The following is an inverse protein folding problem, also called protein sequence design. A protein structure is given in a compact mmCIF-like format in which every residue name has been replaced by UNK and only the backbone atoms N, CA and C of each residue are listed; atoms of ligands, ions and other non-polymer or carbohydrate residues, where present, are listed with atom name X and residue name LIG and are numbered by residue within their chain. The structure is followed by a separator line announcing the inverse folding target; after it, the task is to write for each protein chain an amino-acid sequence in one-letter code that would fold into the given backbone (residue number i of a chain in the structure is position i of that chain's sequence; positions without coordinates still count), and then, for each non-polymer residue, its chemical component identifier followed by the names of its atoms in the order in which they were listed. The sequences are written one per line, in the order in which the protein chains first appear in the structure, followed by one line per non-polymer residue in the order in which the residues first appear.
data_IF_318171556027
#
_entry.id   IF_318171556027
#
_cell.length_a   1.000
_cell.length_b   1.000
_cell.length_c   1.000
_cell.angle_alpha   90.00
_cell.angle_beta   90.00
_cell.angle_gamma   90.00
#
_symmetry.space_group_name_H-M   'P 1'
#
loop_
_entity.id
_entity.type
_entity.pdbx_description
1 polymer ?
#
# COMPACT_ATOMS: atom_id res chain seq x y z
N UNK A 1 13.67 1.09 21.84
CA UNK A 1 14.54 1.01 21.20
C UNK A 1 15.20 1.90 20.32
N UNK A 2 16.66 1.85 20.68
CA UNK A 2 17.13 3.08 19.66
C UNK A 2 17.12 2.72 18.12
N UNK A 3 16.51 3.24 17.43
CA UNK A 3 16.87 2.84 15.89
C UNK A 3 18.18 2.53 15.43
N UNK A 4 18.40 1.72 14.15
CA UNK A 4 19.73 1.37 14.10
C UNK A 4 19.69 2.41 12.88
N UNK A 5 21.39 2.97 13.17
CA UNK A 5 21.72 3.51 11.50
C UNK A 5 22.09 2.44 10.47
N UNK A 6 22.20 2.23 10.28
CA UNK A 6 22.11 0.91 9.48
C UNK A 6 23.64 1.44 8.29
N UNK A 7 24.63 2.13 9.06
CA UNK A 7 25.72 2.95 8.67
C UNK A 7 25.35 3.64 7.31
N UNK A 8 24.66 4.43 7.66
CA UNK A 8 23.79 5.58 6.42
C UNK A 8 24.11 7.01 7.66
N UNK A 9 24.08 7.74 7.11
CA UNK A 9 23.47 9.61 7.64
C UNK A 9 21.88 9.34 7.96
N UNK A 10 21.28 9.94 8.75
CA UNK A 10 19.42 10.41 8.75
C UNK A 10 19.05 10.25 7.50
N UNK A 11 19.18 11.00 6.27
CA UNK A 11 18.78 11.10 5.27
C UNK A 11 19.02 10.08 4.23
N UNK A 12 20.00 9.70 4.35
CA UNK A 12 19.90 8.33 3.34
C UNK A 12 19.57 7.47 3.86
N UNK A 13 19.32 6.96 5.50
CA UNK A 13 18.66 5.86 6.16
C UNK A 13 17.22 6.08 5.71
N UNK A 14 16.60 7.36 6.08
CA UNK A 14 15.05 7.58 6.23
C UNK A 14 14.69 7.27 4.22
N UNK A 15 15.67 7.84 3.47
CA UNK A 15 15.29 7.37 2.05
C UNK A 15 15.41 5.65 1.70
N UNK A 16 16.46 5.16 2.07
CA UNK A 16 16.32 3.52 2.06
C UNK A 16 15.33 3.21 2.44
N UNK A 17 14.84 3.40 3.51
CA UNK A 17 13.61 2.65 4.47
C UNK A 17 12.29 3.27 3.71
N UNK A 18 12.32 4.21 2.94
CA UNK A 18 10.88 4.64 2.71
C UNK A 18 11.16 4.36 0.94
N UNK A 19 11.62 4.08 0.36
CA UNK A 19 12.04 3.64 -0.91
C UNK A 19 11.76 1.77 -0.38
N UNK A 20 12.12 1.10 0.35
CA UNK A 20 11.81 -0.03 0.75
C UNK A 20 10.73 -0.66 0.92
N UNK A 21 10.02 0.16 1.78
CA UNK A 21 8.70 0.11 1.84
C UNK A 21 7.38 0.25 0.84
N UNK A 22 7.92 0.72 0.14
CA UNK A 22 7.29 1.36 -0.84
C UNK A 22 7.02 0.49 -1.90
N UNK A 23 8.18 -0.49 -2.36
CA UNK A 23 8.49 -1.81 -2.95
C UNK A 23 8.08 -2.74 -2.61
N UNK A 24 7.85 -2.98 -0.96
CA UNK A 24 6.86 -4.00 -0.16
C UNK A 24 5.38 -3.80 -0.19
N UNK A 25 4.68 -2.39 -0.31
CA UNK A 25 3.60 -2.51 -0.38
C UNK A 25 3.41 -2.82 -1.74
N UNK A 26 3.86 -2.46 -2.97
CA UNK A 26 3.60 -2.60 -4.09
C UNK A 26 3.87 -3.58 -4.81
N UNK A 27 5.15 -4.37 -4.44
CA UNK A 27 4.98 -6.11 -4.75
C UNK A 27 4.79 -7.53 -3.66
N UNK A 28 4.17 -6.53 -2.21
CA UNK A 28 3.72 -7.81 -1.42
C UNK A 28 4.92 -8.63 -0.93
N UNK A 29 6.00 -8.52 -1.14
CA UNK A 29 7.36 -9.26 -0.86
C UNK A 29 8.68 -8.41 -1.13
N UNK A 30 9.86 -8.14 -0.73
CA UNK A 30 11.71 -8.06 -0.98
C UNK A 30 12.60 -8.50 -0.14
N UNK A 31 13.66 -8.87 -0.99
CA UNK A 31 14.60 -9.06 0.10
C UNK A 31 15.71 -8.41 0.24
N UNK A 32 16.11 -8.70 1.48
CA UNK A 32 17.07 -7.43 1.80
C UNK A 32 17.76 -8.13 3.04
N UNK A 33 18.66 -7.05 4.05
CA UNK A 33 19.24 -7.83 5.38
C UNK A 33 18.28 -7.81 6.07
N UNK A 34 18.66 -8.84 7.48
CA UNK A 34 17.86 -9.32 8.32
C UNK A 34 17.61 -7.51 8.95
N UNK A 35 18.61 -6.67 9.39
CA UNK A 35 18.63 -5.96 10.07
C UNK A 35 17.68 -4.66 9.39
N UNK A 36 17.65 -4.53 7.90
CA UNK A 36 16.57 -3.53 7.32
C UNK A 36 15.55 -3.93 7.38
N UNK A 37 15.36 -5.40 7.25
CA UNK A 37 13.99 -5.91 7.06
C UNK A 37 12.90 -5.77 8.70
N UNK A 38 13.62 -5.90 9.16
CA UNK A 38 13.34 -5.11 11.17
C UNK A 38 12.69 -3.97 11.29
N UNK A 39 14.07 -2.88 10.43
CA UNK A 39 13.30 -1.40 10.22
C UNK A 39 12.07 -0.98 9.62
N UNK A 40 12.32 -1.91 8.07
CA UNK A 40 11.01 -2.34 7.11
C UNK A 40 9.53 -2.18 7.77
N UNK A 41 9.59 -3.30 8.83
CA UNK A 41 8.25 -4.05 9.16
C UNK A 41 7.76 -2.63 10.31
N UNK A 42 8.59 -2.42 10.99
CA UNK A 42 8.06 -1.19 11.53
C UNK A 42 7.37 -0.37 11.10
N UNK A 43 7.72 0.61 9.75
CA UNK A 43 7.29 1.32 9.03
C UNK A 43 6.36 0.95 8.09
N UNK A 44 6.47 0.01 7.72
CA UNK A 44 5.53 -0.65 6.62
C UNK A 44 3.87 -0.76 7.59
N UNK A 45 4.26 -1.75 8.45
CA UNK A 45 2.86 -1.83 9.40
C UNK A 45 2.30 -0.65 10.21
N UNK A 46 3.08 0.56 10.69
CA UNK A 46 2.42 1.89 10.65
C UNK A 46 1.44 2.44 9.73
N UNK A 47 1.67 2.32 8.53
CA UNK A 47 1.36 3.11 7.14
C UNK A 47 0.25 2.05 6.80
N UNK A 48 0.33 0.79 7.15
CA UNK A 48 -0.55 0.01 6.81
C UNK A 48 -2.38 -0.20 7.83
N UNK A 49 -1.20 -0.20 9.49
CA UNK A 49 -2.77 0.25 10.20
C UNK A 49 -3.57 1.31 10.15
N UNK A 50 -2.93 2.73 9.37
CA UNK A 50 -3.18 3.64 9.04
C UNK A 50 -4.38 3.45 8.35
N UNK A 51 -3.93 3.05 7.05
CA UNK A 51 -5.20 2.53 5.89
C UNK A 51 -6.17 1.22 6.30
N UNK A 52 -5.79 0.21 7.07
CA UNK A 52 -6.82 -0.56 7.50
C UNK A 52 -7.62 0.12 8.81
N UNK A 53 -7.30 1.61 9.70
CA UNK A 53 -8.24 2.05 10.11
C UNK A 53 -9.63 3.05 9.48
N UNK A 54 -8.95 3.28 8.19
CA UNK A 54 -9.45 4.10 7.67
C UNK A 54 -10.02 3.99 6.50
N UNK A 55 -9.44 2.91 5.63
CA UNK A 55 -10.08 2.32 4.46
C UNK A 55 -11.48 2.50 4.02
N UNK A 56 -12.75 2.39 4.77
CA UNK A 56 -13.97 2.39 4.26
C UNK A 56 -14.60 3.89 5.18
N UNK A 57 -13.87 4.53 5.78
CA UNK A 57 -14.46 5.90 6.57
C UNK A 57 -14.44 7.24 5.13
N UNK A 58 -15.63 7.21 4.69
CA UNK A 58 -16.16 8.07 3.43
C UNK A 58 -17.32 8.70 3.73
N UNK A 59 -17.62 9.97 3.08
CA UNK A 59 -19.00 10.62 2.88
C UNK A 59 -19.07 10.88 1.80
N UNK A 60 -20.68 10.93 0.93
CA UNK A 60 -21.04 10.81 0.28
C UNK A 60 -21.76 12.31 0.11
N UNK A 61 -20.87 12.68 -0.83
CA UNK A 61 -21.50 13.98 -1.33
C UNK A 61 -22.42 14.14 -2.58
N UNK A 62 -22.85 15.25 -2.70
CA UNK A 62 -24.11 15.74 -3.93
C UNK A 62 -23.19 16.81 -5.01
N UNK A 63 -22.73 16.41 -5.93
CA UNK A 63 -22.06 17.83 -6.78
C UNK A 63 -23.09 18.13 -8.37
N UNK A 64 -23.11 19.05 -8.49
CA UNK A 64 -23.73 19.47 -9.24
C UNK A 64 -22.90 19.73 -10.66
N UNK A 65 -23.05 19.15 -11.37
CA UNK A 65 -22.18 19.32 -12.78
C UNK A 65 -23.35 19.56 -14.06
N UNK A 66 -22.89 20.54 -14.99
CA UNK A 66 -23.28 20.76 -16.32
C UNK A 66 -23.02 20.16 -17.33
N UNK A 67 -23.88 18.67 -18.12
CA UNK A 67 -24.07 18.37 -19.43
C UNK A 67 -23.19 18.86 -20.37
N UNK A 68 -22.76 18.35 -21.44
CA UNK A 68 -22.51 19.46 -22.43
C UNK A 68 -23.51 19.78 -23.37
N UNK A 69 -25.08 19.56 -22.81
CA UNK A 69 -26.11 20.37 -23.55
C UNK A 69 -26.29 21.67 -22.51
N UNK A 70 -25.82 21.71 -21.73
CA UNK A 70 -25.68 22.88 -20.48
C UNK A 70 -26.96 22.66 -19.35
N UNK A 71 -27.66 21.24 -19.40
CA UNK A 71 -28.34 21.06 -18.77
C UNK A 71 -27.47 20.53 -16.93
N UNK A 72 -28.36 21.20 -16.05
CA UNK A 72 -27.75 20.95 -14.76
C UNK A 72 -28.06 19.31 -14.31
N UNK A 73 -26.98 18.57 -13.90
CA UNK A 73 -27.36 17.09 -13.29
C UNK A 73 -26.48 16.82 -12.21
N UNK A 74 -27.06 16.40 -11.37
CA UNK A 74 -26.67 16.16 -9.59
C UNK A 74 -25.84 14.48 -9.70
N UNK A 75 -25.14 14.67 -9.43
CA UNK A 75 -23.72 13.43 -9.36
C UNK A 75 -23.98 13.04 -8.15
N UNK A 76 -23.79 12.03 -7.85
CA UNK A 76 -23.36 11.74 -6.12
C UNK A 76 -22.40 10.61 -6.22
N UNK A 77 -21.42 11.84 -5.46
CA UNK A 77 -19.97 10.92 -5.69
C UNK A 77 -19.84 11.01 -4.08
N UNK A 78 -18.71 9.54 -4.16
CA UNK A 78 -18.20 8.94 -2.82
C UNK A 78 -17.14 10.26 -2.41
N UNK A 79 -16.51 10.49 -1.55
CA UNK A 79 -15.48 11.47 -0.86
C UNK A 79 -14.66 10.87 -0.04
N UNK A 80 -13.56 10.63 0.19
CA UNK A 80 -13.02 10.45 1.55
C UNK A 80 -13.49 11.13 3.23
N UNK A 81 -13.95 10.40 3.94
CA UNK A 81 -14.10 11.83 5.27
C UNK A 81 -12.63 12.37 5.56
N UNK A 82 -12.59 13.34 6.69
CA UNK A 82 -11.49 14.24 6.84
C UNK A 82 -10.61 13.47 7.71
N UNK A 83 -10.63 12.73 8.26
CA UNK A 83 -9.61 11.65 9.10
C UNK A 83 -9.30 10.46 7.65
N UNK A 84 -9.80 10.09 6.81
CA UNK A 84 -9.70 9.17 5.78
C UNK A 84 -8.27 10.53 4.76
N UNK A 85 -8.83 11.43 4.73
CA UNK A 85 -7.83 12.52 3.54
C UNK A 85 -6.77 12.78 4.02
N UNK A 86 -6.80 12.92 6.00
CA UNK A 86 -5.72 13.26 6.41
C UNK A 86 -4.71 12.02 6.33
N UNK A 87 -4.95 10.51 6.82
CA UNK A 87 -4.26 9.08 6.35
C UNK A 87 -3.76 9.34 5.41
N UNK A 88 -4.76 9.58 4.04
CA UNK A 88 -4.05 9.31 3.31
C UNK A 88 -2.64 10.25 2.64
N UNK A 89 -2.97 11.56 3.04
CA UNK A 89 -1.93 12.79 3.05
C UNK A 89 -0.44 12.61 3.72
N UNK A 90 -0.75 11.82 4.68
CA UNK A 90 0.35 10.87 5.85
C UNK A 90 1.23 10.11 5.10
N UNK A 91 0.06 8.81 4.33
CA UNK A 91 0.64 7.85 3.35
C UNK A 91 1.61 8.93 2.06
N UNK A 92 1.23 9.27 1.44
CA UNK A 92 1.60 9.90 0.05
C UNK A 92 2.90 10.78 0.68
N UNK A 93 2.92 11.53 1.86
CA UNK A 93 4.21 12.15 2.17
C UNK A 93 5.08 10.96 2.78
N UNK A 94 5.32 10.12 2.86
CA UNK A 94 6.20 9.12 3.33
C UNK A 94 6.15 7.97 1.63
N UNK A 95 5.41 7.78 1.14
CA UNK A 95 5.75 6.53 -0.05
C UNK A 95 6.29 7.38 -1.03
N UNK A 96 7.23 6.63 -1.78
CA UNK A 96 7.31 7.25 -3.36
C UNK A 96 6.38 6.95 -4.00
N UNK A 97 6.32 7.86 -5.48
CA UNK A 97 5.41 7.40 -6.63
C UNK A 97 5.85 6.13 -7.27
N UNK A 98 5.27 5.23 -7.38
CA UNK A 98 5.76 3.95 -8.85
C UNK A 98 4.40 4.24 -9.72
N UNK A 99 4.85 4.69 -10.73
CA UNK A 99 3.71 4.23 -11.88
C UNK A 99 4.05 2.97 -12.01
N UNK A 100 2.60 2.13 -12.36
CA UNK A 100 2.22 1.01 -13.46
C UNK A 100 3.10 0.78 -14.37
N UNK A 101 3.40 -0.38 -14.59
CA UNK A 101 4.50 -0.99 -15.85
C UNK A 101 3.62 -1.20 -16.78
N UNK A 102 4.06 -0.78 -18.08
CA UNK A 102 3.27 -1.76 -19.12
C UNK A 102 3.04 -2.79 -19.45
N UNK A 103 2.26 -3.82 -19.54
CA UNK A 103 2.02 -5.56 -19.81
C UNK A 103 2.44 -5.49 -21.02
N UNK A 104 2.77 -6.93 -21.17
CA UNK A 104 3.73 -7.35 -22.15
C UNK A 104 2.77 -6.92 -23.82
N UNK A 105 1.28 -7.36 -23.24
CA UNK A 105 0.82 -7.52 -23.85
C UNK A 105 -0.27 -6.02 -24.59
N UNK A 106 0.01 -5.17 -23.71
CA UNK A 106 -0.47 -3.78 -23.61
C UNK A 106 0.07 -2.72 -24.71
N UNK A 107 -0.70 -2.11 -25.47
CA UNK A 107 -0.19 -0.85 -26.21
C UNK A 107 0.50 0.33 -25.39
N UNK A 108 1.48 1.36 -25.65
CA UNK A 108 1.76 2.43 -25.01
C UNK A 108 0.44 3.42 -24.88
N UNK A 109 -0.93 3.15 -26.10
CA UNK A 109 -1.78 4.66 -26.04
C UNK A 109 -2.70 3.72 -24.84
N UNK A 110 -2.92 2.52 -24.65
CA UNK A 110 -3.88 1.90 -23.55
C UNK A 110 -3.41 2.05 -22.17
N UNK A 111 -2.03 1.35 -22.43
CA UNK A 111 -1.13 1.66 -20.72
C UNK A 111 -1.58 3.57 -20.43
N UNK A 112 -1.40 4.41 -21.09
CA UNK A 112 -1.97 5.43 -20.80
C UNK A 112 -2.99 6.09 -20.67
N UNK A 113 -4.10 5.33 -21.21
CA UNK A 113 -5.42 5.48 -20.74
C UNK A 113 -5.89 4.91 -19.37
N UNK A 114 -5.44 3.86 -19.12
CA UNK A 114 -5.52 2.96 -17.81
C UNK A 114 -5.05 3.64 -16.62
N UNK A 115 -3.69 4.15 -17.06
CA UNK A 115 -2.90 5.07 -15.53
C UNK A 115 -2.87 6.27 -15.77
N UNK A 116 -3.92 6.76 -16.80
CA UNK A 116 -4.27 8.36 -16.81
C UNK A 116 -5.33 8.79 -15.28
N UNK A 117 -5.79 7.93 -14.96
CA UNK A 117 -6.90 8.49 -13.65
C UNK A 117 -6.40 8.17 -12.01
N UNK A 118 -5.32 7.27 -12.16
CA UNK A 118 -4.84 6.76 -11.09
C UNK A 118 -3.35 7.55 -10.80
N UNK A 119 -3.40 8.64 -9.99
CA UNK A 119 -2.25 9.41 -9.72
C UNK A 119 -1.46 9.01 -8.86
N UNK A 120 -1.67 8.30 -7.44
CA UNK A 120 -0.65 7.74 -6.62
C UNK A 120 -0.77 6.09 -6.59
N UNK A 121 0.12 5.15 -7.79
CA UNK A 121 -1.15 4.18 -7.57
C UNK A 121 -1.00 3.44 -6.63
N UNK A 122 0.75 3.45 -5.69
CA UNK A 122 0.88 2.87 -4.40
C UNK A 122 -0.16 2.77 -3.32
N UNK A 123 -0.56 4.59 -3.04
CA UNK A 123 -1.56 4.58 -2.11
C UNK A 123 -3.24 4.19 -2.38
N UNK A 124 -3.34 4.33 -3.77
CA UNK A 124 -4.30 3.88 -4.11
C UNK A 124 -4.57 2.03 -3.96
N UNK A 125 -4.05 1.45 -3.89
CA UNK A 125 -3.56 -0.13 -3.72
C UNK A 125 -3.34 -0.02 -1.88
N UNK A 126 -3.15 0.25 -1.31
CA UNK A 126 -2.78 0.41 -0.03
C UNK A 126 -4.57 0.50 0.28
N UNK A 127 -5.36 1.59 -0.50
CA UNK A 127 -6.71 1.63 0.58
C UNK A 127 -7.71 0.93 -0.04
N UNK A 128 -7.45 0.61 -1.47
CA UNK A 128 -8.55 -0.05 -2.09
C UNK A 128 -8.15 -2.00 -2.00
N UNK A 129 -6.96 -2.25 -1.66
CA UNK A 129 -6.85 -3.48 -1.75
C UNK A 129 -6.37 -4.35 -0.77
N UNK A 130 -5.09 -3.53 0.30
CA UNK A 130 -4.28 -4.21 1.06
C UNK A 130 -5.61 -3.73 2.47
N UNK A 131 -5.89 -2.55 2.35
CA UNK A 131 -6.18 -2.04 3.99
C UNK A 131 -7.99 -2.94 3.77
N UNK A 132 -8.64 -3.20 3.07
CA UNK A 132 -9.33 -3.52 3.37
C UNK A 132 -9.70 -5.54 3.77
N UNK A 133 -8.48 -6.01 2.45
CA UNK A 133 -8.00 -7.44 3.10
C UNK A 133 -7.69 -7.41 4.40
N UNK A 134 -7.19 -7.09 5.31
CA UNK A 134 -6.49 -6.99 6.68
C UNK A 134 -7.18 -6.26 7.70
N UNK A 135 -8.01 -5.43 7.12
CA UNK A 135 -9.94 -5.05 7.67
C UNK A 135 -10.43 -6.56 8.10
N UNK A 136 -11.10 -7.16 7.27
CA UNK A 136 -11.80 -8.23 6.88
C UNK A 136 -10.84 -9.63 7.82
N UNK A 137 -9.72 -9.80 7.78
CA UNK A 137 -8.69 -10.87 8.90
C UNK A 137 -8.63 -10.43 10.21
N UNK A 138 -8.45 -8.75 10.70
CA UNK A 138 -8.34 -8.45 11.73
C UNK A 138 -9.85 -8.85 12.80
N UNK A 139 -11.20 -8.70 11.93
CA UNK A 139 -12.48 -8.64 12.33
C UNK A 139 -12.15 -10.31 12.65
N UNK A 140 -12.11 -11.09 11.55
CA UNK A 140 -12.37 -12.59 11.75
C UNK A 140 -11.28 -12.85 13.16
N UNK A 141 -10.02 -12.41 13.04
CA UNK A 141 -8.99 -13.35 13.91
C UNK A 141 -9.19 -12.70 15.16
N UNK A 142 -9.90 -11.25 15.43
CA UNK A 142 -9.93 -10.14 16.53
C UNK A 142 -8.52 -9.99 17.52
N UNK A 143 -7.28 -9.45 16.12
CA UNK A 143 -6.36 -9.12 16.07
C UNK A 143 -6.08 -7.58 15.21
N UNK A 144 -5.33 -7.15 15.65
CA UNK A 144 -4.91 -5.97 15.22
C UNK A 144 -2.99 -6.18 15.20
N UNK A 145 -2.57 -5.96 13.52
CA UNK A 145 -1.37 -5.56 13.65
C UNK A 145 -0.94 -7.00 12.79
N UNK A 146 0.45 -7.13 12.66
CA UNK A 146 1.29 -8.30 12.79
C UNK A 146 0.95 -8.42 10.97
N UNK A 147 0.64 -7.26 9.76
CA UNK A 147 0.81 -7.49 8.66
C UNK A 147 1.42 -7.99 7.88
N UNK A 148 3.32 -7.98 8.65
CA UNK A 148 3.91 -8.42 7.69
C UNK A 148 4.66 -9.77 8.40
N UNK A 149 5.55 -10.61 7.39
CA UNK A 149 6.07 -11.85 8.06
C UNK A 149 7.71 -11.66 7.55
N UNK A 150 9.09 -12.11 8.57
CA UNK A 150 10.38 -12.12 8.08
C UNK A 150 10.84 -13.54 8.39
N UNK A 151 11.45 -14.01 6.98
CA UNK A 151 11.82 -15.34 6.92
C UNK A 151 13.39 -14.83 6.64
N UNK A 152 14.00 -15.53 7.29
CA UNK A 152 15.87 -15.83 7.20
C UNK A 152 16.44 -16.78 6.58
N UNK A 153 17.12 -16.09 5.42
CA UNK A 153 17.64 -16.85 3.83
C UNK A 153 18.96 -17.26 4.39
N UNK A 154 19.64 -17.12 5.37
CA UNK A 154 20.97 -17.20 5.55
C UNK A 154 22.04 -16.27 5.17
N UNK A 155 23.09 -16.66 5.37
CA UNK A 155 23.97 -15.72 4.65
C UNK A 155 24.36 -15.38 3.62
N UNK A 156 25.02 -14.26 2.88
CA UNK A 156 24.59 -13.83 1.07
C UNK A 156 26.22 -14.74 0.80
N UNK A 157 26.50 -14.77 0.04
CA UNK A 157 27.84 -15.44 -0.76
C UNK A 157 28.59 -13.95 -0.73
N UNK A 158 29.56 -13.59 -0.60
CA UNK A 158 30.87 -12.73 -0.92
C UNK A 158 31.05 -11.96 0.77
N UNK A 159 30.14 -11.53 1.32
CA UNK A 159 30.28 -10.57 2.69
C UNK A 159 29.30 -11.53 3.54
N UNK A 160 28.99 -12.49 3.51
CA UNK A 160 28.01 -13.18 4.58
C UNK A 160 26.94 -12.52 5.24
N UNK A 161 26.58 -11.63 4.69
CA UNK A 161 25.15 -10.90 5.39
C UNK A 161 24.23 -11.24 5.56
N UNK A 162 23.64 -11.38 7.09
CA UNK A 162 22.72 -12.28 6.47
C UNK A 162 21.24 -11.53 6.26
N UNK A 163 20.60 -12.46 5.02
CA UNK A 163 19.82 -12.11 4.41
C UNK A 163 18.22 -12.66 4.70
N UNK A 164 17.62 -12.05 4.46
CA UNK A 164 15.78 -12.08 4.91
C UNK A 164 14.67 -11.15 3.98
N UNK A 165 13.90 -12.41 3.62
CA UNK A 165 12.71 -12.20 2.87
C UNK A 165 11.47 -11.45 3.74
N UNK A 166 10.86 -10.13 3.60
CA UNK A 166 9.81 -9.58 3.95
C UNK A 166 9.15 -9.45 2.85
N UNK A 167 7.92 -9.84 3.78
CA UNK A 167 6.75 -10.42 2.64
C UNK A 167 5.00 -9.86 3.49
N UNK A 168 4.21 -9.19 2.88
CA UNK A 168 3.00 -9.05 3.47
C UNK A 168 2.27 -11.00 3.73
N UNK A 169 1.50 -10.50 4.67
CA UNK A 169 1.02 -11.73 5.11
C UNK A 169 -0.43 -12.00 4.01
N UNK A 170 -0.17 -13.19 3.50
CA UNK A 170 -1.27 -13.69 2.23
C UNK A 170 -2.65 -13.82 3.46
N UNK A 171 -3.84 -13.09 3.13
CA UNK A 171 -4.98 -13.40 3.82
C UNK A 171 -6.05 -14.04 2.87
N UNK A 172 -5.77 -15.35 2.59
CA UNK A 172 -6.49 -16.09 1.97
C UNK A 172 -8.09 -15.24 2.56
N UNK A 173 -8.85 -15.07 2.21
CA UNK A 173 -9.92 -14.53 1.86
C UNK A 173 -10.26 -15.79 0.79
N UNK A 174 -10.89 -16.40 1.53
CA UNK A 174 -11.54 -17.37 0.42
C UNK A 174 -12.70 -16.65 -0.52
N UNK A 175 -12.55 -16.90 -2.01
CA UNK A 175 -13.41 -16.43 -2.71
C UNK A 175 -14.34 -17.54 -2.70
N UNK A 176 -14.96 -17.23 -1.41
CA UNK A 176 -16.79 -17.36 -1.78
C UNK A 176 -17.37 -17.38 -3.06
N UNK A 177 -17.04 -18.01 -4.10
CA UNK A 177 -18.04 -17.29 -5.15
C UNK A 177 -19.50 -17.58 -4.95
N UNK A 178 -20.06 -16.23 -5.35
CA UNK A 178 -21.29 -16.50 -4.83
C UNK A 178 -21.88 -17.86 -5.52
N UNK A 179 -22.61 -18.33 -4.68
CA UNK A 179 -23.32 -19.78 -5.47
C UNK A 179 -24.28 -18.94 -6.12
N UNK A 180 -24.41 -19.44 -7.68
CA UNK A 180 -25.21 -19.51 -9.07
C UNK A 180 -26.42 -19.88 -7.97
N UNK A 181 -27.67 -19.36 -7.95
CA UNK A 181 -28.89 -19.58 -8.24
C UNK A 181 -29.51 -19.50 -9.21
#
# INVERSE_FOLDING_TARGET
MAQRKLGRTADQRKALIRNQVTNLIWYGRIETTEARAKEVRRAAERLITLAVQECDNTVTATKETHNDKGQLMTLEVVNDAPSKLHARRIIMSYLYELKDVQRADEDKADWKERTKDVKYPVVEKLFREIGPKFKARNEEKKCAGGYTRIYKLGPRRGDAAEMALIRLVKVDVDEKAPAAE
#
